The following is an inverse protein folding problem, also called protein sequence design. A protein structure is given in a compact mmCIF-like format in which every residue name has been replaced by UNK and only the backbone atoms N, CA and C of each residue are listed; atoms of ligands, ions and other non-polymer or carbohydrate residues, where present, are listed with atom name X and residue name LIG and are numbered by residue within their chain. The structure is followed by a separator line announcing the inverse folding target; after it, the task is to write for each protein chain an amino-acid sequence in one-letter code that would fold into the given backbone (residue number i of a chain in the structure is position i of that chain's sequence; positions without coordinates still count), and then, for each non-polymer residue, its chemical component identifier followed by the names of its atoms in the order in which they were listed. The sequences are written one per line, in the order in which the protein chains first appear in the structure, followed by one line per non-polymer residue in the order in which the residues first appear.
data_IF_708773246261
#
_entry.id   IF_708773246261
#
_cell.length_a   1.000
_cell.length_b   1.000
_cell.length_c   1.000
_cell.angle_alpha   90.00
_cell.angle_beta   90.00
_cell.angle_gamma   90.00
#
_symmetry.space_group_name_H-M   'P 1'
#
loop_
_entity.id
_entity.type
_entity.pdbx_description
1 polymer ?
#
# COMPACT_ATOMS: atom_id res chain seq x y z
N UNK A 1 -1.30 14.44 7.76
CA UNK A 1 0.11 14.93 8.05
C UNK A 1 0.29 16.18 8.06
N UNK A 2 1.43 16.50 8.98
CA UNK A 2 0.97 17.72 9.15
C UNK A 2 0.00 19.28 9.48
N UNK A 3 -1.33 18.40 10.20
CA UNK A 3 -2.52 19.09 10.70
C UNK A 3 -3.73 18.71 9.69
N UNK A 4 -2.55 18.19 8.17
CA UNK A 4 -3.55 18.43 7.23
C UNK A 4 -4.65 16.74 6.97
N UNK A 5 -5.01 16.41 6.18
CA UNK A 5 -5.62 15.06 5.63
C UNK A 5 -5.45 15.56 4.07
N UNK A 6 -4.75 14.13 3.65
CA UNK A 6 -4.25 14.40 2.20
C UNK A 6 -4.59 12.97 1.82
N UNK A 7 -5.02 12.95 0.22
CA UNK A 7 -4.98 11.73 -0.58
C UNK A 7 -4.34 11.83 -2.33
N UNK A 8 -4.20 11.02 -2.34
CA UNK A 8 -2.92 10.54 -3.60
C UNK A 8 -3.81 10.21 -4.94
N UNK A 9 -3.61 10.65 -5.93
CA UNK A 9 -4.30 10.40 -7.39
C UNK A 9 -2.84 9.33 -8.27
N UNK A 10 -3.79 8.13 -8.21
CA UNK A 10 -2.67 7.23 -8.49
C UNK A 10 -2.43 7.10 -10.26
N UNK A 11 -3.03 8.20 -11.12
CA UNK A 11 -3.11 8.36 -12.44
C UNK A 11 -2.50 9.45 -12.83
N UNK A 12 -2.47 10.58 -12.02
CA UNK A 12 -1.83 11.73 -12.46
C UNK A 12 -0.32 11.95 -11.60
N UNK A 13 -0.53 11.98 -10.17
CA UNK A 13 0.70 11.74 -9.24
C UNK A 13 0.43 12.84 -8.43
N UNK A 14 -1.32 13.95 -8.52
CA UNK A 14 -0.96 14.81 -7.73
C UNK A 14 -1.54 14.44 -6.70
N UNK A 15 -1.01 15.06 -5.40
CA UNK A 15 -1.38 14.68 -4.39
C UNK A 15 -2.52 15.78 -3.72
N UNK A 16 -3.46 16.05 -2.81
CA UNK A 16 -4.80 16.96 -2.50
C UNK A 16 -4.54 16.73 -1.05
N UNK A 17 -4.76 17.75 -0.12
CA UNK A 17 -5.50 18.24 0.74
C UNK A 17 -6.81 17.93 0.61
N UNK A 18 -7.31 17.29 1.66
CA UNK A 18 -8.98 17.13 1.50
C UNK A 18 -9.81 18.08 2.45
N UNK A 19 -9.74 19.13 2.44
CA UNK A 19 -10.60 20.43 3.13
C UNK A 19 -11.66 19.48 3.70
N UNK A 20 -12.26 19.13 4.83
CA UNK A 20 -13.14 18.56 4.98
C UNK A 20 -14.81 19.48 5.15
N UNK A 21 -14.25 20.70 5.94
CA UNK A 21 -14.86 22.32 5.61
C UNK A 21 -15.82 22.22 4.82
N UNK A 22 -15.08 22.75 3.77
CA UNK A 22 -15.52 23.28 1.96
C UNK A 22 -15.58 22.30 1.26
N UNK A 23 -15.48 20.84 1.95
CA UNK A 23 -15.63 19.47 1.03
C UNK A 23 -14.86 19.32 -0.41
N UNK A 24 -13.98 20.04 -0.30
CA UNK A 24 -12.81 20.19 -1.65
C UNK A 24 -11.21 19.24 -1.50
N UNK A 25 -11.15 18.92 -2.46
CA UNK A 25 -10.04 18.46 -2.73
C UNK A 25 -9.07 19.36 -3.53
N UNK A 26 -8.05 20.24 -2.99
CA UNK A 26 -6.92 20.95 -3.49
C UNK A 26 -5.62 20.49 -3.72
N UNK A 27 -5.10 20.89 -4.92
CA UNK A 27 -3.80 20.38 -5.10
C UNK A 27 -3.03 20.40 -4.31
N UNK A 28 -2.02 19.99 -3.96
CA UNK A 28 -0.75 20.48 -3.27
C UNK A 28 0.55 20.20 -3.89
N UNK A 29 0.36 18.96 -4.37
CA UNK A 29 1.81 19.09 -5.02
C UNK A 29 1.88 17.89 -6.05
N UNK A 30 3.09 17.76 -6.90
CA UNK A 30 3.32 16.60 -8.39
C UNK A 30 4.33 16.04 -7.69
N UNK A 31 4.03 14.52 -7.97
CA UNK A 31 4.69 13.59 -7.70
C UNK A 31 4.95 12.75 -9.14
N UNK A 32 5.90 12.99 -9.64
CA UNK A 32 6.37 11.91 -10.97
C UNK A 32 7.06 10.74 -10.49
N UNK A 33 6.68 10.27 -11.80
CA UNK A 33 6.98 8.78 -11.71
C UNK A 33 8.59 8.07 -11.67
N UNK A 34 8.69 6.82 -10.60
CA UNK A 34 9.86 6.70 -10.63
C UNK A 34 11.13 7.54 -10.08
N UNK A 35 12.49 7.68 -10.63
CA UNK A 35 13.13 9.12 -10.03
C UNK A 35 12.78 10.38 -9.94
N UNK A 36 11.74 10.43 -10.21
CA UNK A 36 11.11 12.20 -10.53
C UNK A 36 11.31 12.84 -11.55
N UNK A 37 11.81 12.26 -12.73
CA UNK A 37 12.49 12.83 -13.88
C UNK A 37 12.04 12.34 -15.33
N UNK A 38 10.28 11.80 -15.01
CA UNK A 38 9.21 11.47 -15.78
C UNK A 38 8.08 12.94 -15.81
N UNK A 39 7.74 12.88 -17.37
CA UNK A 39 6.36 13.43 -17.56
C UNK A 39 5.05 12.59 -16.88
N UNK A 40 4.90 11.02 -16.58
CA UNK A 40 3.99 10.22 -16.10
C UNK A 40 3.95 10.56 -14.66
N UNK A 41 3.03 10.68 -13.82
CA UNK A 41 2.98 10.60 -12.81
C UNK A 41 3.01 9.61 -12.35
N UNK A 42 2.87 9.82 -10.48
CA UNK A 42 3.73 8.40 -9.89
C UNK A 42 2.23 8.08 -9.23
N UNK A 43 2.01 6.52 -9.90
CA UNK A 43 0.96 5.67 -9.47
C UNK A 43 1.32 5.64 -7.56
N UNK A 44 0.63 6.25 -7.26
CA UNK A 44 0.71 6.06 -5.88
C UNK A 44 -0.47 4.95 -4.98
N UNK A 45 0.45 4.10 -4.46
CA UNK A 45 -0.42 3.25 -3.98
C UNK A 45 -0.67 3.31 -2.32
N UNK A 46 -0.14 3.74 -1.69
CA UNK A 46 0.44 4.35 -0.10
C UNK A 46 0.94 5.12 0.28
N UNK A 47 0.65 5.43 1.07
CA UNK A 47 1.38 7.00 2.45
C UNK A 47 1.52 6.61 3.47
N UNK A 48 2.59 7.05 4.55
CA UNK A 48 3.19 6.97 5.85
C UNK A 48 3.72 8.43 6.28
N UNK A 49 3.73 8.82 7.63
CA UNK A 49 4.56 9.81 8.05
C UNK A 49 5.29 8.98 8.68
N UNK A 50 6.92 9.22 8.59
CA UNK A 50 7.97 8.63 9.66
C UNK A 50 8.71 10.04 9.98
N UNK A 51 8.97 10.51 11.10
CA UNK A 51 10.01 10.93 11.34
C UNK A 51 9.97 12.90 10.86
N UNK A 52 8.09 13.20 10.83
CA UNK A 52 8.01 14.29 10.24
C UNK A 52 7.54 14.66 8.95
N UNK A 53 8.25 13.01 8.02
CA UNK A 53 8.75 13.49 6.75
C UNK A 53 6.98 12.24 6.27
N UNK A 54 6.68 12.64 5.06
CA UNK A 54 5.84 12.07 4.77
C UNK A 54 6.18 10.77 3.14
N UNK A 55 6.02 9.69 3.96
CA UNK A 55 6.45 8.85 2.28
C UNK A 55 5.62 8.36 1.72
N UNK A 56 5.10 8.31 0.29
CA UNK A 56 4.60 7.77 -0.83
C UNK A 56 4.92 7.12 -1.31
N UNK A 57 4.73 5.72 -1.56
CA UNK A 57 5.48 4.52 -2.38
C UNK A 57 4.48 4.22 -3.41
N UNK A 58 5.06 3.43 -4.26
CA UNK A 58 3.79 2.85 -5.41
C UNK A 58 3.88 1.44 -5.42
N UNK A 59 3.21 0.73 -6.24
CA UNK A 59 3.19 -0.87 -5.80
C UNK A 59 4.34 -1.39 -5.44
N UNK A 60 5.53 -1.33 -5.42
CA UNK A 60 7.01 -1.92 -5.10
C UNK A 60 7.10 -3.58 -5.94
N UNK A 61 6.78 -3.26 -7.16
CA UNK A 61 7.04 -4.46 -8.34
C UNK A 61 7.95 -4.04 -9.66
N UNK A 62 8.43 -4.85 -10.08
CA UNK A 62 8.62 -4.40 -11.60
C UNK A 62 7.76 -4.52 -13.21
N UNK A 63 7.97 -3.96 -14.07
CA UNK A 63 7.19 -4.29 -14.71
C UNK A 63 8.08 -5.39 -16.16
N UNK A 64 7.16 -6.18 -16.51
CA UNK A 64 8.04 -7.43 -17.07
C UNK A 64 7.46 -8.06 -18.50
N UNK A 65 8.30 -7.57 -19.17
CA UNK A 65 8.15 -8.24 -21.11
C UNK A 65 9.26 -9.03 -21.22
N UNK A 66 9.09 -10.48 -21.47
CA UNK A 66 9.25 -11.74 -22.22
C UNK A 66 10.74 -11.75 -21.17
N UNK A 67 10.32 -11.96 -20.21
CA UNK A 67 11.38 -12.51 -18.66
C UNK A 67 12.29 -11.43 -18.27
N UNK A 68 11.87 -10.37 -18.64
CA UNK A 68 12.70 -9.11 -17.89
C UNK A 68 12.11 -7.41 -17.76
N UNK A 69 12.53 -7.50 -16.56
CA UNK A 69 12.40 -6.27 -16.36
C UNK A 69 12.57 -4.90 -16.68
N UNK A 70 11.60 -4.53 -17.98
CA UNK A 70 11.75 -3.61 -18.58
C UNK A 70 11.48 -1.61 -18.27
N UNK A 71 10.59 -2.02 -17.05
CA UNK A 71 10.32 -0.56 -16.20
C UNK A 71 10.26 -1.29 -14.70
N UNK A 72 10.90 -0.34 -13.56
CA UNK A 72 11.22 -0.16 -12.43
C UNK A 72 10.54 0.90 -11.66
N UNK A 73 9.55 1.84 -12.48
CA UNK A 73 9.49 3.02 -11.80
C UNK A 73 8.56 2.77 -10.30
N UNK A 74 7.89 2.16 -10.69
CA UNK A 74 6.95 1.55 -9.14
C UNK A 74 7.67 0.75 -7.86
N UNK A 75 9.30 0.72 -8.00
CA UNK A 75 10.03 0.71 -6.57
C UNK A 75 10.73 2.00 -6.10
N UNK A 76 10.24 2.66 -6.75
CA UNK A 76 10.27 3.96 -5.91
C UNK A 76 9.40 4.87 -5.15
N UNK A 77 10.02 5.18 -4.21
CA UNK A 77 9.25 6.22 -3.09
C UNK A 77 10.21 7.69 -2.38
N UNK A 78 8.46 8.16 -2.54
CA UNK A 78 8.46 9.74 -2.61
C UNK A 78 8.89 10.63 -1.06
N UNK A 79 10.07 10.65 -0.38
CA UNK A 79 9.81 11.61 0.74
C UNK A 79 9.45 12.81 0.63
N UNK A 80 8.57 13.30 1.38
CA UNK A 80 8.20 15.02 1.65
C UNK A 80 8.41 15.25 2.24
N UNK A 81 8.82 16.78 2.77
CA UNK A 81 8.19 17.41 3.93
C UNK A 81 7.42 18.18 4.28
N UNK A 82 7.17 18.85 5.07
CA UNK A 82 5.90 19.63 5.36
C UNK A 82 5.82 20.83 4.37
N UNK A 83 7.13 21.31 3.86
CA UNK A 83 6.93 22.26 2.99
C UNK A 83 6.52 21.49 1.64
N UNK A 84 6.56 20.48 1.16
CA UNK A 84 6.47 20.09 -0.20
C UNK A 84 7.60 19.96 -0.95
N UNK A 85 9.11 19.54 -0.37
CA UNK A 85 9.98 19.54 -1.32
C UNK A 85 10.40 17.81 -1.71
N UNK A 86 10.05 17.14 -2.52
CA UNK A 86 9.68 15.85 -3.01
C UNK A 86 11.22 15.23 -3.27
N UNK A 87 11.54 14.36 -2.44
CA UNK A 87 13.13 13.76 -2.81
C UNK A 87 12.88 12.08 -2.66
N UNK A 88 12.89 11.75 -4.55
CA UNK A 88 12.92 10.27 -4.84
C UNK A 88 14.02 9.77 -4.24
N UNK A 89 13.60 8.52 -3.62
CA UNK A 89 14.19 7.07 -3.12
C UNK A 89 13.92 5.98 -4.12
N UNK A 90 15.31 5.25 -4.28
CA UNK A 90 15.14 3.76 -4.88
C UNK A 90 14.50 3.35 -3.85
N UNK A 91 13.81 2.22 -3.81
CA UNK A 91 13.70 1.10 -2.73
C UNK A 91 13.55 -0.57 -3.79
N UNK A 92 14.41 -0.40 -4.15
CA UNK A 92 14.51 -1.86 -5.34
C UNK A 92 14.85 -2.55 -4.26
N UNK A 93 15.82 -2.64 -3.54
CA UNK A 93 16.21 -3.69 -2.54
C UNK A 93 15.51 -3.86 -1.09
N UNK A 94 14.80 -2.90 -0.78
CA UNK A 94 13.89 -3.29 -0.08
C UNK A 94 12.78 -4.06 -0.32
N UNK A 95 12.01 -3.63 -1.76
CA UNK A 95 11.28 -4.46 -1.60
C UNK A 95 11.71 -6.00 -2.52
N UNK A 96 12.65 -6.00 -2.64
CA UNK A 96 13.50 -7.35 -3.09
C UNK A 96 13.36 -7.88 -1.48
N UNK A 97 13.59 -7.67 -0.48
CA UNK A 97 13.94 -7.89 1.19
C UNK A 97 12.80 -8.24 1.39
N UNK A 98 11.79 -7.50 1.12
CA UNK A 98 10.11 -8.17 1.48
C UNK A 98 9.98 -9.17 1.26
N UNK A 99 9.93 -9.19 -0.46
CA UNK A 99 9.59 -10.74 -0.64
C UNK A 99 10.24 -11.51 -0.60
N UNK A 100 11.36 -11.64 -0.74
CA UNK A 100 12.38 -12.69 -0.30
C UNK A 100 11.73 -13.24 1.53
N UNK A 101 11.47 -12.66 2.14
CA UNK A 101 10.91 -12.64 3.55
C UNK A 101 9.80 -13.89 3.06
N UNK A 102 9.12 -13.97 2.06
CA UNK A 102 7.98 -14.94 2.26
C UNK A 102 7.86 -15.86 0.83
N UNK A 103 9.47 -16.17 0.78
CA UNK A 103 9.62 -16.81 -0.54
C UNK A 103 9.07 -16.27 -2.09
N UNK A 104 9.03 -14.87 -2.51
CA UNK A 104 8.92 -14.64 -3.25
C UNK A 104 9.89 -14.45 -4.41
N UNK A 105 10.14 -14.17 -5.04
CA UNK A 105 11.49 -14.27 -6.05
C UNK A 105 10.95 -14.16 -7.36
N UNK A 106 12.11 -12.97 -8.35
CA UNK A 106 11.57 -12.59 -9.63
C UNK A 106 11.70 -13.85 -10.92
N UNK A 107 10.59 -13.66 -11.46
CA UNK A 107 9.80 -13.01 -12.04
C UNK A 107 8.33 -12.53 -11.15
N UNK A 108 8.38 -13.43 -10.01
CA UNK A 108 7.47 -12.92 -9.39
C UNK A 108 7.37 -12.48 -8.37
N UNK A 109 6.31 -11.34 -7.62
CA UNK A 109 6.50 -10.43 -6.80
C UNK A 109 5.44 -9.82 -6.21
N UNK A 110 5.56 -9.28 -5.36
CA UNK A 110 4.21 -8.74 -3.96
C UNK A 110 4.24 -7.47 -4.85
N UNK A 111 3.26 -6.81 -4.64
CA UNK A 111 1.79 -5.54 -4.67
C UNK A 111 1.30 -5.20 -3.51
N UNK A 112 1.80 -3.93 -3.02
CA UNK A 112 1.96 -3.31 -1.97
C UNK A 112 0.89 -2.00 -2.32
N UNK A 113 -0.09 -2.10 -1.66
CA UNK A 113 -1.33 -0.45 -1.34
C UNK A 113 -1.64 -0.12 -0.11
N UNK A 114 -0.51 -0.97 0.89
CA UNK A 114 -0.84 -0.49 2.28
C UNK A 114 0.73 -0.58 3.14
N UNK A 115 0.91 0.28 3.74
CA UNK A 115 2.25 1.00 4.50
C UNK A 115 2.08 1.22 5.47
N UNK A 116 2.72 1.09 6.65
CA UNK A 116 2.98 2.19 7.85
C UNK A 116 3.95 2.10 8.80
N UNK A 117 4.33 3.44 8.82
CA UNK A 117 5.52 3.04 10.00
C UNK A 117 4.81 3.45 10.98
N UNK A 118 5.41 2.65 12.23
CA UNK A 118 5.04 3.02 14.09
C UNK A 118 6.37 3.22 14.73
N UNK A 119 6.26 4.20 15.10
CA UNK A 119 7.26 4.72 16.27
C UNK A 119 7.19 4.03 17.53
N UNK A 120 6.38 3.17 18.02
CA UNK A 120 6.71 2.14 19.12
C UNK A 120 7.52 1.44 18.51
N UNK A 121 7.14 0.95 17.91
CA UNK A 121 7.76 -0.87 17.19
C UNK A 121 9.41 -0.27 16.38
N UNK A 122 9.30 0.58 16.20
CA UNK A 122 10.54 1.67 14.73
C UNK A 122 10.27 0.35 13.91
N UNK A 123 9.30 0.12 13.49
CA UNK A 123 9.61 -0.96 12.16
C UNK A 123 8.39 -0.29 11.04
N UNK A 124 8.70 -0.80 10.07
CA UNK A 124 7.73 -0.80 8.85
C UNK A 124 7.16 -2.14 8.82
N UNK A 125 5.84 -1.49 8.56
CA UNK A 125 4.31 -2.36 8.59
C UNK A 125 3.87 -2.47 7.13
N UNK A 126 3.56 -3.77 6.35
CA UNK A 126 2.88 -3.99 5.08
C UNK A 126 2.20 -4.96 4.92
N UNK A 127 0.76 -4.62 4.09
CA UNK A 127 -0.09 -6.01 3.75
C UNK A 127 -0.28 -5.88 2.04
N UNK A 128 0.59 -6.32 1.33
CA UNK A 128 0.37 -6.77 0.42
C UNK A 128 -0.81 -7.20 -0.32
N UNK A 129 -1.40 -6.41 -1.05
CA UNK A 129 -2.51 -6.74 -1.82
C UNK A 129 -2.53 -7.77 -2.34
N UNK A 130 -1.53 -8.12 -3.15
CA UNK A 130 -1.38 -9.33 -4.41
C UNK A 130 0.51 -9.79 -3.98
N UNK A 131 -0.09 -11.30 -4.33
CA UNK A 131 1.20 -12.38 -4.82
C UNK A 131 1.36 -12.48 -5.72
N UNK A 132 1.98 -11.88 -7.25
CA UNK A 132 2.17 -12.21 -8.49
C UNK A 132 2.76 -13.34 -8.63
N UNK A 133 2.45 -14.43 -9.13
CA UNK A 133 3.24 -15.37 -9.48
C UNK A 133 4.15 -15.13 -11.11
N UNK A 134 4.03 -13.78 -11.38
CA UNK A 134 4.87 -13.81 -12.72
C UNK A 134 4.39 -12.03 -13.25
N UNK A 135 5.06 -12.43 -14.33
CA UNK A 135 4.10 -10.83 -15.37
C UNK A 135 2.69 -10.43 -14.89
N UNK A 136 2.44 -9.37 -15.01
CA UNK A 136 0.92 -9.40 -14.61
C UNK A 136 0.28 -9.63 -15.77
N UNK A 137 -0.90 -10.54 -15.04
CA UNK A 137 -2.28 -10.67 -16.46
C UNK A 137 -3.68 -10.45 -15.20
N UNK A 138 -4.48 -9.75 -16.12
CA UNK A 138 -5.34 -9.01 -15.29
C UNK A 138 -6.35 -10.27 -15.31
N UNK A 139 -6.18 -11.00 -16.04
CA UNK A 139 -7.52 -12.29 -15.95
C UNK A 139 -6.91 -12.90 -14.36
N UNK A 140 -6.09 -12.47 -13.99
CA UNK A 140 -5.44 -13.92 -12.49
C UNK A 140 -5.17 -12.87 -11.51
N UNK A 141 -4.74 -11.68 -11.76
CA UNK A 141 -4.67 -10.53 -11.13
C UNK A 141 -5.49 -10.38 -9.63
N UNK A 142 -6.97 -10.01 -10.33
CA UNK A 142 -8.04 -10.13 -9.17
C UNK A 142 -8.16 -11.73 -8.25
N UNK A 143 -7.42 -12.03 -8.32
CA UNK A 143 -7.37 -13.62 -7.65
C UNK A 143 -6.49 -13.88 -6.69
N UNK A 144 -5.28 -13.18 -6.60
CA UNK A 144 -4.19 -13.29 -5.97
C UNK A 144 -4.10 -12.49 -4.84
N UNK A 145 -4.85 -12.05 -4.08
CA UNK A 145 -4.95 -11.66 -2.94
C UNK A 145 -4.12 -12.18 -2.06
N UNK A 146 -3.33 -11.82 -0.96
CA UNK A 146 -2.80 -12.39 0.47
C UNK A 146 -3.49 -12.08 1.57
N UNK A 147 -2.69 -12.69 2.75
CA UNK A 147 -3.52 -12.83 4.28
C UNK A 147 -1.81 -12.11 4.85
N UNK A 148 -0.96 -11.40 4.25
CA UNK A 148 0.16 -11.38 4.85
C UNK A 148 0.23 -10.27 5.64
N UNK A 149 1.03 -10.32 6.72
CA UNK A 149 1.57 -8.88 7.63
C UNK A 149 2.70 -9.09 7.72
N UNK A 150 3.63 -8.30 7.04
CA UNK A 150 5.26 -8.09 7.07
C UNK A 150 5.26 -7.18 7.83
N UNK A 151 6.48 -7.04 8.69
CA UNK A 151 7.35 -6.11 9.72
C UNK A 151 8.65 -5.86 9.25
N UNK A 152 9.30 -5.45 8.84
CA UNK A 152 10.72 -4.78 8.50
C UNK A 152 11.39 -3.69 9.70
N UNK A 153 12.81 -3.85 10.39
CA UNK A 153 12.89 -2.87 10.69
C UNK A 153 13.55 -1.77 10.04
N UNK A 154 14.23 -0.13 10.64
CA UNK A 154 14.38 0.50 9.27
C UNK A 154 15.10 0.26 8.30
N UNK A 155 16.14 -0.53 8.20
CA UNK A 155 17.23 -0.91 7.35
C UNK A 155 16.75 -2.15 6.66
N UNK A 156 15.32 -2.58 6.96
CA UNK A 156 15.44 -3.87 5.80
C UNK A 156 15.93 -4.57 6.14
N UNK A 157 16.58 -5.37 7.77
CA UNK A 157 17.71 -6.17 7.56
C UNK A 157 16.72 -7.36 8.54
N UNK A 158 15.59 -7.00 9.35
CA UNK A 158 15.33 -7.63 10.45
C UNK A 158 13.60 -7.84 9.85
N UNK A 159 13.31 -8.64 9.05
CA UNK A 159 11.94 -9.16 8.51
C UNK A 159 11.17 -9.69 8.51
N UNK A 160 10.14 -10.03 9.40
CA UNK A 160 9.22 -10.68 9.99
C UNK A 160 7.55 -10.76 9.48
N UNK A 161 7.28 -11.98 9.48
CA UNK A 161 5.86 -12.16 8.84
C UNK A 161 4.88 -13.10 9.72
N UNK A 162 3.76 -12.21 9.63
CA UNK A 162 2.44 -12.97 9.95
C UNK A 162 1.63 -13.31 9.47
N UNK A 163 0.52 -14.34 9.48
CA UNK A 163 -0.51 -14.23 8.53
C UNK A 163 -2.07 -13.51 9.61
N UNK A 164 -3.14 -13.38 8.81
CA UNK A 164 -4.51 -12.32 9.68
C UNK A 164 -5.46 -13.10 8.35
N UNK A 165 -5.92 -13.56 9.51
CA UNK A 165 -7.15 -14.30 8.91
C UNK A 165 -6.83 -15.52 8.18
N UNK A 166 -8.07 -15.74 6.92
CA UNK A 166 -7.98 -16.88 6.07
C UNK A 166 -7.84 -15.87 4.74
N UNK A 167 -7.16 -16.62 3.84
CA UNK A 167 -6.93 -16.54 1.90
C UNK A 167 -8.29 -16.27 1.66
N UNK A 168 -8.43 -15.09 1.61
CA UNK A 168 -9.74 -14.64 0.62
C UNK A 168 -8.93 -14.35 -0.64
N UNK A 169 -9.05 -15.17 -1.98
CA UNK A 169 -7.99 -14.83 -3.44
C UNK A 169 -8.57 -13.68 -4.16
N UNK A 170 -9.96 -13.33 -3.62
CA UNK A 170 -10.53 -11.97 -3.99
C UNK A 170 -10.34 -10.56 -3.14
N UNK A 171 -10.22 -10.92 -1.70
CA UNK A 171 -10.37 -9.74 -1.55
C UNK A 171 -8.67 -9.24 -0.56
N UNK A 172 -7.92 -8.04 -1.30
CA UNK A 172 -6.76 -7.83 -0.92
C UNK A 172 -6.48 -6.71 -0.02
N UNK A 173 -5.38 -6.37 0.68
CA UNK A 173 -5.20 -5.55 1.69
C UNK A 173 -4.78 -4.50 0.84
N UNK A 174 -5.58 -3.31 0.87
CA UNK A 174 -5.25 -2.05 0.28
C UNK A 174 -5.38 -0.72 1.04
N UNK A 175 -5.59 -0.94 2.66
CA UNK A 175 -5.35 0.40 3.68
C UNK A 175 -5.21 -0.20 5.05
N UNK A 176 -4.11 0.28 5.90
CA UNK A 176 -4.34 -0.14 7.55
C UNK A 176 -4.40 1.12 7.89
N UNK A 177 -4.37 1.03 9.17
CA UNK A 177 -3.82 2.21 10.38
C UNK A 177 -4.13 1.48 11.85
N UNK A 178 -2.96 1.31 12.29
CA UNK A 178 -2.82 1.48 13.97
C UNK A 178 -3.96 2.00 14.91
N UNK A 179 -4.63 1.31 15.77
CA UNK A 179 -5.80 2.01 16.56
C UNK A 179 -5.00 3.19 17.55
N UNK A 180 -5.24 4.51 17.29
CA UNK A 180 -4.93 5.27 18.24
C UNK A 180 -4.89 4.53 20.02
N UNK A 181 -3.83 4.91 20.65
CA UNK A 181 -3.82 4.35 22.23
C UNK A 181 -3.67 2.67 22.58
N UNK A 182 -3.37 2.22 21.45
CA UNK A 182 -3.18 0.50 21.74
C UNK A 182 -1.60 0.19 21.65
N UNK A 183 -0.67 1.33 21.47
CA UNK A 183 0.93 0.80 21.26
C UNK A 183 0.99 0.28 20.13
N UNK A 184 0.28 0.92 19.16
CA UNK A 184 0.21 -0.03 17.73
C UNK A 184 0.47 -1.50 18.03
N UNK A 185 -0.47 -1.88 18.85
CA UNK A 185 -0.45 -3.46 18.73
C UNK A 185 -2.06 -3.94 18.02
N UNK A 186 -3.05 -3.41 18.18
CA UNK A 186 -4.52 -2.93 17.41
C UNK A 186 -3.90 -2.45 15.86
N UNK A 187 -4.75 -3.41 14.97
CA UNK A 187 -4.48 -2.55 13.42
C UNK A 187 -6.44 -2.86 12.74
N UNK A 188 -6.70 -1.89 12.28
CA UNK A 188 -7.63 -1.81 11.48
C UNK A 188 -7.67 -1.35 10.23
N UNK A 189 -7.87 -2.50 9.09
CA UNK A 189 -7.74 -2.80 7.66
C UNK A 189 -8.79 -2.90 6.69
N UNK A 190 -8.46 -2.74 5.67
CA UNK A 190 -9.68 -2.44 4.86
C UNK A 190 -8.89 -3.38 3.46
N UNK A 191 -9.66 -4.44 3.10
CA UNK A 191 -9.73 -5.13 1.73
C UNK A 191 -10.66 -4.54 0.78
N UNK A 192 -10.20 -4.80 -0.29
CA UNK A 192 -10.54 -4.37 -1.64
C UNK A 192 -11.42 -5.26 -2.38
N UNK A 193 -12.30 -5.54 -3.21
CA UNK A 193 -12.41 -6.68 -3.92
C UNK A 193 -12.97 -6.31 -4.97
N UNK A 194 -11.88 -7.23 -6.52
CA UNK A 194 -12.37 -6.74 -7.72
C UNK A 194 -12.89 -7.69 -8.44
N UNK A 195 -14.58 -8.03 -8.73
CA UNK A 195 -14.88 -9.21 -9.47
C UNK A 195 -15.43 -9.02 -10.77
N UNK A 196 -15.43 -9.84 -11.61
CA UNK A 196 -16.59 -9.73 -12.57
C UNK A 196 -17.50 -10.39 -12.69
N UNK A 197 -19.05 -10.01 -12.54
CA UNK A 197 -19.93 -10.75 -12.70
C UNK A 197 -20.79 -10.59 -13.92
N UNK A 198 -21.43 -11.40 -14.50
CA UNK A 198 -22.32 -11.09 -16.12
C UNK A 198 -21.25 -9.58 -17.00
N UNK A 199 -19.94 -10.09 -17.14
CA UNK A 199 -19.02 -9.72 -18.06
C UNK A 199 -18.87 -8.08 -17.69
N UNK A 200 -19.24 -7.63 -16.15
CA UNK A 200 -19.49 -6.19 -15.60
C UNK A 200 -18.25 -6.13 -14.45
N UNK A 201 -17.35 -5.32 -14.07
CA UNK A 201 -16.65 -5.10 -13.15
C UNK A 201 -17.82 -4.94 -11.68
N UNK A 202 -17.20 -5.54 -10.92
CA UNK A 202 -18.03 -5.35 -9.32
C UNK A 202 -16.85 -5.28 -8.40
N UNK A 203 -17.15 -4.37 -7.51
CA UNK A 203 -16.34 -4.24 -6.56
C UNK A 203 -17.08 -4.12 -5.18
N UNK A 204 -16.01 -4.26 -3.80
CA UNK A 204 -16.74 -4.56 -2.61
C UNK A 204 -15.49 -3.96 -1.91
N UNK A 205 -15.81 -3.07 -0.82
CA UNK A 205 -14.42 -2.91 0.26
C UNK A 205 -15.64 -3.84 1.35
N UNK A 206 -14.02 -4.46 2.74
CA UNK A 206 -14.49 -5.33 3.72
C UNK A 206 -13.49 -4.69 4.39
N UNK A 207 -13.84 -4.26 6.08
CA UNK A 207 -13.12 -3.59 6.98
C UNK A 207 -12.70 -4.76 8.12
N UNK A 208 -11.84 -5.39 9.01
CA UNK A 208 -11.13 -6.00 10.16
C UNK A 208 -10.66 -5.54 10.79
N UNK A 209 -10.49 -6.22 12.09
CA UNK A 209 -9.34 -5.38 12.87
C UNK A 209 -9.03 -6.92 13.73
N UNK A 210 -7.89 -6.45 13.71
CA UNK A 210 -6.58 -7.92 14.23
C UNK A 210 -5.97 -7.46 14.75
N UNK A 211 -5.06 -8.33 15.52
CA UNK A 211 -3.59 -7.43 16.65
C UNK A 211 -2.33 -8.07 15.90
N UNK A 212 -1.54 -7.35 15.64
CA UNK A 212 -0.03 -7.61 14.99
C UNK A 212 0.49 -8.61 14.81
N UNK A 213 0.10 -9.49 15.45
CA UNK A 213 0.54 -11.32 15.71
C UNK A 213 -0.12 -12.17 14.75
N UNK A 214 -1.61 -11.62 14.62
CA UNK A 214 -2.35 -11.98 13.47
C UNK A 214 -3.52 -12.70 13.96
N UNK A 215 -3.42 -12.33 15.51
CA UNK A 215 -5.06 -12.34 16.02
C UNK A 215 -6.17 -11.68 15.73
N UNK A 216 -7.36 -12.03 14.77
CA UNK A 216 -8.24 -11.64 14.54
C UNK A 216 -9.24 -11.34 15.78
N UNK A 217 -9.64 -9.85 15.67
CA UNK A 217 -10.53 -9.53 16.97
C UNK A 217 -12.01 -9.63 16.65
N UNK A 218 -12.03 -9.04 14.93
CA UNK A 218 -13.26 -8.65 14.71
C UNK A 218 -12.98 -9.27 12.79
N UNK A 219 -13.58 -9.92 12.23
CA UNK A 219 -13.21 -10.52 11.03
C UNK A 219 -14.17 -9.83 10.06
N UNK A 220 -13.42 -9.89 8.73
CA UNK A 220 -14.16 -8.99 7.44
C UNK A 220 -16.26 -8.60 7.34
N UNK A 221 -15.74 -7.63 7.28
CA UNK A 221 -17.33 -6.81 7.38
C UNK A 221 -17.26 -5.88 6.29
N UNK A 222 -17.88 -6.53 4.97
CA UNK A 222 -18.59 -5.90 4.09
C UNK A 222 -19.05 -4.62 4.10
N UNK A 223 -18.53 -3.32 4.00
CA UNK A 223 -18.69 -1.83 4.26
C UNK A 223 -19.51 -1.23 2.98
N UNK A 224 -19.26 -1.67 1.93
CA UNK A 224 -19.19 -0.76 0.68
C UNK A 224 -19.10 -1.65 -0.97
N UNK A 225 -20.55 -1.31 -1.95
CA UNK A 225 -19.96 -1.84 -3.14
C UNK A 225 -19.22 -0.91 -4.00
N UNK A 226 -18.56 -0.21 -3.38
CA UNK A 226 -16.75 0.81 -4.23
C UNK A 226 -15.79 0.11 -3.52
N UNK A 227 -15.06 0.61 -4.09
CA UNK A 227 -13.71 0.46 -3.42
C UNK A 227 -13.16 1.63 -2.48
N UNK A 228 -13.08 1.26 -1.51
CA UNK A 228 -12.25 2.24 -0.81
C UNK A 228 -10.87 2.02 -0.10
N UNK A 229 -9.82 2.66 -0.99
CA UNK A 229 -8.27 2.52 -0.86
C UNK A 229 -7.59 3.13 0.33
N UNK A 230 -8.11 3.92 1.49
CA UNK A 230 -7.88 4.38 2.10
C UNK A 230 -8.63 4.65 3.08
N UNK A 231 -7.93 4.77 4.66
CA UNK A 231 -8.22 4.46 5.68
C UNK A 231 -7.55 5.40 7.23
N UNK A 232 -8.26 6.02 7.82
CA UNK A 232 -7.52 6.76 8.59
C UNK A 232 -8.38 7.38 9.70
N UNK A 233 -7.86 7.75 10.45
CA UNK A 233 -8.79 8.42 11.81
C UNK A 233 -8.48 9.85 11.73
N UNK A 234 -9.30 10.31 11.77
CA UNK A 234 -9.98 12.32 11.35
C UNK A 234 -10.64 12.91 12.57
#
# INVERSE_FOLDING_TARGET
YDGRLLSFDDKTGLVYELDLETKKAIPWIYLGAGNGKSTKGQKSEWATKREGLLYVGSSGNELIKDGVAFNKDMLWVKVITPEGLVTPQNWEDKYDALRKQVDVHFPAALVHESCTWSDVHKRWFFMPLRKLEGPFDPNTYPHLSTNILLSADENFQDIKNVTVGDVHGDHGFCSFKFIPGTDDTVVVALKSEDQVVDGKPQYSTHIMVFLIDGTVIQDELRISDLKFEGIEFI
#
